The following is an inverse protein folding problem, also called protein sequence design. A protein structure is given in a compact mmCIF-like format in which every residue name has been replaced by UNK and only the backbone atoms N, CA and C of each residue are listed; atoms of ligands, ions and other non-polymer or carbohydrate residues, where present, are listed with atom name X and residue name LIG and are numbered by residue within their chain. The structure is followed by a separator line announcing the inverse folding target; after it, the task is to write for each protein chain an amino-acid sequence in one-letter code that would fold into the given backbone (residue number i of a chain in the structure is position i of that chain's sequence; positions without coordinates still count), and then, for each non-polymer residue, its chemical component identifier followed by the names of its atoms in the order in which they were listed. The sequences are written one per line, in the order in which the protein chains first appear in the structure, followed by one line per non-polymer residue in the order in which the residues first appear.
data_IF_253622963989
#
_entry.id   IF_253622963989
#
_cell.length_a   1.000
_cell.length_b   1.000
_cell.length_c   1.000
_cell.angle_alpha   90.00
_cell.angle_beta   90.00
_cell.angle_gamma   90.00
#
_symmetry.space_group_name_H-M   'P 1'
#
loop_
_entity.id
_entity.type
_entity.pdbx_description
1 polymer ?
#
# COMPACT_ATOMS: atom_id res chain seq x y z
N UNK A 1 3.68 -21.07 -25.88
CA UNK A 1 4.26 -21.91 -24.44
C UNK A 1 4.21 -20.90 -23.35
N UNK A 2 2.80 -21.07 -22.88
CA UNK A 2 3.17 -19.80 -21.24
C UNK A 2 3.57 -21.30 -19.97
N UNK A 3 4.21 -20.63 -19.52
CA UNK A 3 5.20 -21.01 -18.13
C UNK A 3 4.67 -20.43 -17.28
N UNK A 4 4.49 -20.98 -16.48
CA UNK A 4 3.77 -19.69 -15.02
C UNK A 4 5.17 -20.14 -14.31
N UNK A 5 5.70 -19.15 -13.31
CA UNK A 5 6.65 -19.40 -12.03
C UNK A 5 6.26 -18.47 -11.06
N UNK A 6 5.96 -18.56 -9.72
CA UNK A 6 6.02 -17.63 -8.68
C UNK A 6 7.27 -17.68 -8.31
N UNK A 7 7.82 -16.11 -7.90
CA UNK A 7 9.02 -15.63 -7.87
C UNK A 7 8.28 -14.52 -6.77
N UNK A 8 9.46 -14.30 -5.93
CA UNK A 8 9.22 -13.02 -4.75
C UNK A 8 9.33 -11.78 -5.36
N UNK A 9 8.20 -10.82 -5.57
CA UNK A 9 8.53 -9.41 -6.20
C UNK A 9 8.82 -8.57 -5.22
N UNK A 10 8.29 -8.64 -4.07
CA UNK A 10 8.90 -7.55 -3.01
C UNK A 10 8.78 -7.79 -1.42
N UNK A 11 9.45 -7.44 -0.56
CA UNK A 11 9.51 -7.86 0.56
C UNK A 11 10.27 -9.07 1.22
N UNK A 12 10.50 -9.60 2.12
CA UNK A 12 11.28 -10.48 2.97
C UNK A 12 10.48 -11.85 3.38
N UNK A 13 11.30 -13.17 3.08
CA UNK A 13 10.46 -14.61 3.20
C UNK A 13 10.47 -14.96 4.73
N UNK A 14 9.23 -14.50 5.51
CA UNK A 14 9.17 -15.10 6.59
C UNK A 14 9.98 -14.15 7.64
N UNK A 15 9.99 -12.28 7.36
CA UNK A 15 10.31 -11.37 7.84
C UNK A 15 9.15 -10.43 8.10
N UNK A 16 8.66 -9.91 8.52
CA UNK A 16 7.96 -8.65 8.84
C UNK A 16 8.42 -7.69 9.29
N UNK A 17 8.10 -6.31 8.82
CA UNK A 17 8.87 -5.04 9.24
C UNK A 17 8.60 -3.97 8.60
N UNK A 18 9.15 -2.62 8.70
CA UNK A 18 8.75 -1.69 7.53
C UNK A 18 10.18 -0.88 7.28
N UNK A 19 10.28 -1.25 5.67
CA UNK A 19 11.91 -1.05 5.35
C UNK A 19 11.14 -0.71 3.47
N UNK A 20 12.02 0.77 3.13
CA UNK A 20 11.60 1.12 1.44
C UNK A 20 12.53 0.44 1.11
N UNK A 21 12.46 0.57 -0.42
CA UNK A 21 13.43 0.49 -1.48
C UNK A 21 13.26 -0.60 -2.52
N UNK A 22 13.97 -1.23 -2.77
CA UNK A 22 14.16 -2.20 -3.90
C UNK A 22 13.49 -3.65 -3.18
N UNK A 23 12.54 -4.24 -4.32
CA UNK A 23 11.68 -5.10 -3.32
C UNK A 23 12.28 -6.19 -2.24
N UNK A 24 13.12 -7.09 -2.84
CA UNK A 24 13.54 -7.88 -1.81
C UNK A 24 14.25 -7.19 -0.59
N UNK A 25 14.78 -6.46 -0.60
CA UNK A 25 15.01 -5.20 0.64
C UNK A 25 14.12 -4.51 1.70
N UNK A 26 13.26 -4.76 0.67
CA UNK A 26 12.08 -4.06 1.25
C UNK A 26 11.18 -4.87 2.43
N UNK A 27 10.66 -4.43 3.37
CA UNK A 27 9.82 -5.17 4.49
C UNK A 27 7.98 -4.56 4.14
N UNK A 28 7.48 -5.31 4.70
CA UNK A 28 6.19 -4.92 5.10
C UNK A 28 5.25 -6.28 6.08
N UNK A 29 4.43 -4.95 6.61
CA UNK A 29 3.76 -5.70 8.17
C UNK A 29 2.29 -5.87 7.75
N UNK A 30 2.34 -7.27 7.08
CA UNK A 30 0.18 -7.83 7.11
C UNK A 30 -0.19 -7.07 6.01
N UNK A 31 0.33 -6.89 4.51
CA UNK A 31 -0.21 -6.70 3.60
C UNK A 31 -1.30 -7.20 3.66
N UNK A 32 -2.30 -6.25 2.66
CA UNK A 32 -3.97 -6.74 2.45
C UNK A 32 -3.66 -6.57 0.86
N UNK A 33 -4.77 -6.71 0.50
CA UNK A 33 -5.50 -6.44 -0.94
C UNK A 33 -4.96 -5.39 -1.98
N UNK A 34 -3.86 -5.43 -2.84
CA UNK A 34 -3.52 -4.01 -3.30
C UNK A 34 -4.32 -4.19 -4.65
N UNK A 35 -3.88 -3.05 -5.01
CA UNK A 35 -4.50 -2.45 -6.36
C UNK A 35 -3.88 -1.82 -7.52
N UNK A 36 -3.31 -1.87 -8.80
CA UNK A 36 -2.88 -1.35 -9.54
C UNK A 36 -3.09 -0.13 -10.47
N UNK A 37 -2.58 0.89 -10.06
CA UNK A 37 -3.37 2.46 -11.34
C UNK A 37 -2.66 2.12 -12.49
N UNK A 38 -2.72 2.77 -13.67
CA UNK A 38 -3.04 2.82 -15.16
C UNK A 38 -1.35 3.17 -15.63
N UNK A 39 -0.11 3.63 -14.56
CA UNK A 39 0.82 3.34 -15.34
C UNK A 39 1.97 1.93 -14.28
N UNK A 40 1.10 0.82 -14.05
CA UNK A 40 1.54 0.12 -13.58
C UNK A 40 2.00 -0.12 -12.00
N UNK A 41 2.00 1.21 -11.03
CA UNK A 41 2.38 1.25 -10.05
C UNK A 41 1.27 0.09 -8.64
N UNK A 42 1.78 -0.69 -7.95
CA UNK A 42 1.31 -1.17 -6.97
C UNK A 42 0.88 -0.19 -5.92
N UNK A 43 -0.40 -0.23 -5.08
CA UNK A 43 -0.95 0.20 -3.96
C UNK A 43 -1.50 -0.68 -2.70
N UNK A 44 -0.74 -0.85 -1.99
CA UNK A 44 -0.44 -2.08 -0.93
C UNK A 44 -0.96 -1.36 0.44
N UNK A 45 -2.56 -1.93 1.14
CA UNK A 45 -2.51 -1.26 2.52
C UNK A 45 -2.21 -2.47 3.38
N UNK A 46 -1.16 -1.46 4.05
CA UNK A 46 -0.70 -2.28 5.22
C UNK A 46 -1.39 -2.62 6.79
N UNK A 47 -2.59 -3.48 6.75
CA UNK A 47 -2.78 -3.70 8.15
C UNK A 47 -2.05 -3.28 9.31
N UNK A 48 -1.09 -3.96 9.42
CA UNK A 48 0.02 -3.96 10.69
C UNK A 48 0.67 -2.55 10.76
N UNK A 49 0.85 -1.74 9.68
CA UNK A 49 1.08 -0.55 9.83
C UNK A 49 0.46 0.97 9.74
N UNK A 50 -0.82 0.86 9.26
CA UNK A 50 -1.68 1.99 9.10
C UNK A 50 -1.61 2.70 8.31
N UNK A 51 -0.75 2.16 6.56
CA UNK A 51 -0.26 2.46 5.85
C UNK A 51 -0.86 2.67 4.52
N UNK A 52 -0.33 3.12 3.48
CA UNK A 52 -0.55 2.81 2.19
C UNK A 52 0.48 2.75 1.08
N UNK A 53 1.22 1.24 0.73
CA UNK A 53 2.88 1.39 0.10
C UNK A 53 2.65 1.57 -1.09
N UNK A 54 3.40 2.11 -1.85
CA UNK A 54 3.98 2.10 -3.49
C UNK A 54 4.65 1.25 -3.84
N UNK A 55 4.49 0.48 -5.05
CA UNK A 55 5.56 -0.04 -5.67
C UNK A 55 5.94 0.10 -6.63
N UNK A 56 6.93 0.61 -7.56
CA UNK A 56 6.64 0.88 -8.91
C UNK A 56 6.57 -0.57 -10.01
N UNK A 57 6.73 -0.47 -11.22
CA UNK A 57 7.01 -1.76 -11.98
C UNK A 57 8.07 -2.56 -11.86
N UNK A 58 9.27 -1.34 -11.22
CA UNK A 58 10.56 -1.80 -11.14
C UNK A 58 10.56 -2.44 -10.02
N UNK A 59 9.86 -2.84 -9.21
CA UNK A 59 9.87 -2.86 -7.87
C UNK A 59 10.50 -1.89 -6.34
N UNK A 60 10.49 -0.92 -7.04
CA UNK A 60 10.98 -0.05 -6.03
C UNK A 60 9.61 -0.10 -4.94
N UNK A 61 10.03 0.28 -3.18
CA UNK A 61 8.96 0.35 -2.73
C UNK A 61 9.15 1.66 -1.68
N UNK A 62 7.91 2.51 -1.70
CA UNK A 62 7.76 3.86 -1.20
C UNK A 62 6.22 3.73 0.04
N UNK A 63 7.02 4.61 0.74
CA UNK A 63 5.67 5.22 1.86
C UNK A 63 4.62 5.92 0.59
N UNK A 64 3.28 5.82 0.43
CA UNK A 64 2.51 6.33 -0.26
C UNK A 64 1.61 7.44 0.49
N UNK A 65 1.15 6.85 1.98
CA UNK A 65 -0.29 7.23 2.35
C UNK A 65 -0.37 6.93 3.82
N UNK A 66 -0.24 8.00 4.71
CA UNK A 66 -0.38 7.33 6.04
C UNK A 66 1.14 7.46 6.76
N UNK A 67 1.17 7.07 8.20
CA UNK A 67 2.64 7.37 8.89
C UNK A 67 2.39 5.72 9.81
N UNK A 68 3.39 5.01 9.48
CA UNK A 68 3.93 3.74 9.97
C UNK A 68 3.48 3.50 11.41
N UNK A 69 2.64 3.11 11.58
CA UNK A 69 3.11 2.14 13.31
C UNK A 69 1.80 3.79 13.59
N UNK A 70 0.88 4.64 13.07
CA UNK A 70 0.04 5.66 13.91
C UNK A 70 -1.10 5.51 13.07
N UNK A 71 -2.00 4.76 13.92
CA UNK A 71 -3.10 4.68 13.23
C UNK A 71 -4.44 6.05 13.85
N UNK A 72 -4.81 6.17 13.03
CA UNK A 72 -6.02 7.94 13.48
C UNK A 72 -7.12 7.32 12.20
N UNK A 73 -7.51 8.52 11.73
CA UNK A 73 -8.66 9.22 11.14
C UNK A 73 -8.57 10.41 10.61
N UNK A 74 -7.25 11.08 10.65
CA UNK A 74 -7.29 12.44 10.01
C UNK A 74 -7.01 12.61 8.14
N UNK A 75 -7.89 13.27 7.86
CA UNK A 75 -7.59 13.58 6.08
C UNK A 75 -6.18 14.66 6.21
N UNK A 76 -6.18 14.79 5.19
CA UNK A 76 -5.86 15.94 4.80
C UNK A 76 -4.87 15.45 3.46
N UNK A 77 -3.59 15.78 3.13
CA UNK A 77 -2.35 15.28 2.32
C UNK A 77 -2.23 13.99 2.65
N UNK A 78 -1.58 13.10 1.80
CA UNK A 78 -1.26 11.35 1.99
C UNK A 78 -0.20 11.54 3.05
N UNK A 79 0.46 12.61 3.34
CA UNK A 79 1.61 12.55 4.25
C UNK A 79 0.93 12.60 5.75
N UNK A 80 -0.13 13.61 5.51
CA UNK A 80 -1.06 14.03 6.95
C UNK A 80 -1.97 13.00 7.31
N UNK A 81 -2.40 12.05 6.03
CA UNK A 81 -3.90 11.21 6.63
C UNK A 81 -3.27 10.49 7.29
N UNK A 82 -4.21 9.96 8.19
CA UNK A 82 -4.01 8.90 9.23
C UNK A 82 -5.31 7.56 8.85
N UNK A 83 -4.71 6.26 8.56
CA UNK A 83 -5.74 5.51 8.47
C UNK A 83 -5.73 4.12 9.73
N UNK A 84 -6.87 3.24 9.84
CA UNK A 84 -6.30 2.28 10.82
C UNK A 84 -6.62 1.23 10.26
N UNK A 85 -6.15 0.10 9.92
CA UNK A 85 -6.12 -1.02 9.76
C UNK A 85 -6.51 -1.32 8.28
N UNK A 86 -5.94 -0.77 7.24
CA UNK A 86 -6.38 -0.52 6.11
C UNK A 86 -6.49 -1.73 5.36
N UNK A 87 -7.60 -2.46 4.90
CA UNK A 87 -7.87 -3.37 4.04
C UNK A 87 -7.52 -3.77 2.85
N UNK A 88 -8.41 -2.77 2.24
CA UNK A 88 -8.09 -2.93 0.62
C UNK A 88 -7.92 -1.70 0.17
N UNK A 89 -7.77 -1.43 -1.29
CA UNK A 89 -7.06 -0.38 -1.86
C UNK A 89 -7.99 -1.09 -3.53
N UNK A 90 -8.65 0.08 -3.92
CA UNK A 90 -8.88 0.29 -5.46
C UNK A 90 -8.63 1.50 -6.13
N UNK A 91 -8.85 1.03 -7.44
CA UNK A 91 -7.98 2.60 -8.50
C UNK A 91 -8.74 2.61 -9.10
N UNK A 92 -9.37 4.24 -8.82
CA UNK A 92 -10.24 3.64 -10.33
C UNK A 92 -9.62 4.97 -11.69
N UNK A 93 -10.30 5.45 -13.05
CA UNK A 93 -9.94 5.86 -14.36
C UNK A 93 -8.94 7.07 -13.86
N UNK A 94 -8.96 8.23 -13.10
CA UNK A 94 -8.50 9.48 -12.73
C UNK A 94 -7.08 8.80 -11.41
N UNK A 95 -7.05 7.72 -11.31
CA UNK A 95 -5.70 7.18 -10.62
C UNK A 95 -5.78 7.30 -8.77
N UNK A 96 -7.34 8.16 -8.84
CA UNK A 96 -7.80 8.32 -6.98
C UNK A 96 -7.53 6.88 -6.61
N UNK A 97 -7.26 6.54 -4.91
CA UNK A 97 -7.18 5.43 -4.31
C UNK A 97 -8.72 5.41 -3.52
N UNK A 98 -9.32 4.51 -3.57
CA UNK A 98 -10.48 4.53 -2.75
C UNK A 98 -9.78 2.74 -1.42
N UNK A 99 -9.73 3.84 0.00
CA UNK A 99 -9.42 2.46 0.63
C UNK A 99 -10.12 2.39 2.06
N UNK A 100 -10.67 0.94 2.02
CA UNK A 100 -11.31 0.24 3.07
C UNK A 100 -10.67 0.61 4.06
N UNK A 101 -11.09 1.80 4.93
CA UNK A 101 -10.52 1.98 5.97
C UNK A 101 -11.07 1.09 7.58
N UNK A 102 -10.60 0.06 7.57
CA UNK A 102 -11.75 -0.85 8.19
C UNK A 102 -11.83 -0.62 9.74
N UNK A 103 -10.71 0.04 10.71
CA UNK A 103 -11.21 -0.23 12.18
C UNK A 103 -11.83 1.60 12.31
N UNK A 104 -11.47 2.42 11.12
CA UNK A 104 -12.63 3.57 11.20
C UNK A 104 -13.80 3.95 10.72
N UNK A 105 -14.14 2.37 10.02
CA UNK A 105 -15.47 1.85 9.41
C UNK A 105 -15.74 3.15 8.14
N UNK A 106 -14.66 3.55 7.22
CA UNK A 106 -15.09 4.52 6.10
C UNK A 106 -14.26 3.73 5.24
N UNK A 107 -14.83 4.41 4.03
CA UNK A 107 -14.09 4.25 2.74
C UNK A 107 -13.85 6.22 2.51
N UNK A 108 -12.32 5.68 2.31
CA UNK A 108 -11.53 7.33 2.42
C UNK A 108 -11.21 7.16 1.07
N UNK A 109 -10.50 8.26 0.19
CA UNK A 109 -10.37 8.60 -0.99
C UNK A 109 -8.92 9.42 -0.82
N UNK A 110 -7.67 8.83 -1.68
CA UNK A 110 -6.75 9.37 -1.94
C UNK A 110 -6.30 9.90 -3.08
N UNK A 111 -6.63 11.40 -3.85
CA UNK A 111 -6.62 11.77 -4.82
C UNK A 111 -5.21 12.31 -5.26
N UNK A 112 -5.20 11.98 -6.33
CA UNK A 112 -3.42 12.68 -7.01
C UNK A 112 -3.86 13.93 -7.45
N UNK A 113 -2.53 14.66 -7.40
CA UNK A 113 -2.53 15.76 -8.24
C UNK A 113 -1.97 15.96 -9.16
#
# INVERSE_FOLDING_TARGET
VCSSDLELFAGGWDESGYVNGSGVTARFDNPRQPAFDQDGNMFVPEYGRHTIRKITPTGEVSLYAGLPGQAGFTDGLPEKARFNKPECVTVYLDNSLYVADRDNHLIRRVTVE
#
